data_IF_269234389222
#
_entry.id   IF_269234389222
#
_cell.length_a   1.000
_cell.length_b   1.000
_cell.length_c   1.000
_cell.angle_alpha   90.00
_cell.angle_beta   90.00
_cell.angle_gamma   90.00
#
_symmetry.space_group_name_H-M   'P 1'
#
loop_
_entity.id
_entity.type
_entity.pdbx_description
1 polymer ?
#
# COMPACT_ATOMS: atom_id res chain seq x y z
N UNK A 1 -8.32 -8.08 64.30
CA UNK A 1 -8.31 -9.75 63.42
C UNK A 1 -9.10 -8.95 62.10
N UNK A 2 -10.15 -7.41 62.87
CA UNK A 2 -10.41 -6.95 61.05
C UNK A 2 -9.70 -5.92 60.19
N UNK A 3 -8.28 -5.64 61.31
CA UNK A 3 -7.36 -5.20 60.18
C UNK A 3 -6.97 -6.06 59.19
N UNK A 4 -6.36 -7.13 59.81
CA UNK A 4 -5.60 -7.98 58.62
C UNK A 4 -6.67 -8.63 57.70
N UNK A 5 -7.54 -8.66 58.09
CA UNK A 5 -8.78 -8.57 56.84
C UNK A 5 -8.88 -8.16 55.88
N UNK A 6 -8.98 -6.52 56.11
CA UNK A 6 -9.24 -5.35 55.07
C UNK A 6 -7.49 -5.49 54.47
N UNK A 7 -6.36 -5.85 55.20
CA UNK A 7 -5.39 -5.65 54.31
C UNK A 7 -4.92 -6.50 53.23
N UNK A 8 -5.45 -7.93 54.16
CA UNK A 8 -5.54 -8.98 52.96
C UNK A 8 -6.27 -8.58 51.69
N UNK A 9 -7.55 -8.14 52.06
CA UNK A 9 -8.77 -7.86 50.73
C UNK A 9 -7.89 -6.64 50.04
N UNK A 10 -7.25 -5.68 50.50
CA UNK A 10 -6.77 -4.59 49.82
C UNK A 10 -5.59 -4.88 48.75
N UNK A 11 -4.96 -5.86 49.59
CA UNK A 11 -3.72 -6.58 48.71
C UNK A 11 -4.09 -7.46 47.43
N UNK A 12 -5.42 -8.05 48.00
CA UNK A 12 -5.93 -8.73 46.57
C UNK A 12 -6.15 -7.90 45.45
N UNK A 13 -7.19 -7.03 46.17
CA UNK A 13 -7.64 -5.62 44.91
C UNK A 13 -6.31 -5.34 44.70
N UNK A 14 -5.38 -4.87 45.24
CA UNK A 14 -4.28 -4.28 44.26
C UNK A 14 -3.18 -5.14 43.48
N UNK A 15 -3.44 -6.41 43.79
CA UNK A 15 -2.94 -7.25 42.81
C UNK A 15 -4.20 -7.24 41.68
N UNK A 16 -5.52 -7.70 41.76
CA UNK A 16 -6.35 -7.89 40.57
C UNK A 16 -6.31 -6.64 39.34
N UNK A 17 -6.26 -5.27 40.26
CA UNK A 17 -5.75 -4.55 39.44
C UNK A 17 -4.77 -4.13 38.91
N UNK A 18 -3.58 -4.54 39.20
CA UNK A 18 -2.29 -4.83 38.63
C UNK A 18 -2.31 -5.78 37.28
N UNK A 19 -2.71 -6.91 37.56
CA UNK A 19 -3.30 -8.18 36.73
C UNK A 19 -3.85 -7.19 35.49
N UNK A 20 -5.35 -6.67 35.76
CA UNK A 20 -6.09 -5.86 34.87
C UNK A 20 -5.00 -5.18 33.69
N UNK A 21 -4.38 -3.85 34.58
CA UNK A 21 -3.79 -3.26 34.04
C UNK A 21 -2.55 -3.59 32.85
N UNK A 22 -1.66 -4.58 33.93
CA UNK A 22 -0.95 -5.06 32.84
C UNK A 22 -1.60 -6.33 31.77
N UNK A 23 -2.74 -6.73 31.64
CA UNK A 23 -3.52 -7.03 30.43
C UNK A 23 -3.87 -6.28 29.07
N UNK A 24 -4.23 -4.94 29.59
CA UNK A 24 -4.86 -4.30 29.06
C UNK A 24 -3.58 -3.19 28.17
N UNK A 25 -2.37 -3.44 28.98
CA UNK A 25 -1.28 -2.63 28.62
C UNK A 25 -0.46 -3.85 26.94
N UNK A 26 -0.47 -4.45 28.04
CA UNK A 26 -0.09 -6.10 26.68
C UNK A 26 -0.71 -6.15 25.58
N UNK A 27 -2.60 -6.17 25.58
CA UNK A 27 -3.29 -5.33 24.29
C UNK A 27 -2.98 -4.71 23.39
N UNK A 28 -2.96 -3.55 23.91
CA UNK A 28 -2.42 -2.50 23.34
C UNK A 28 -0.91 -2.60 22.56
N UNK A 29 -0.16 -2.93 23.10
CA UNK A 29 1.08 -3.13 22.32
C UNK A 29 1.12 -4.03 21.44
N UNK A 30 0.00 -5.39 21.61
CA UNK A 30 -0.18 -6.46 20.24
C UNK A 30 -0.82 -5.56 19.41
N UNK A 31 -1.88 -4.53 19.35
CA UNK A 31 -2.42 -3.53 18.47
C UNK A 31 -1.31 -2.42 17.71
N UNK A 32 -0.27 -2.35 18.47
CA UNK A 32 0.61 -1.35 18.04
C UNK A 32 1.54 -2.00 17.18
N UNK A 33 2.09 -3.50 17.27
CA UNK A 33 2.74 -4.35 16.51
C UNK A 33 1.62 -5.06 15.66
N UNK A 34 0.52 -5.38 15.39
CA UNK A 34 0.28 -5.61 13.84
C UNK A 34 -0.38 -4.29 13.60
N UNK A 35 -0.36 -3.16 14.06
CA UNK A 35 -0.80 -2.02 13.29
C UNK A 35 0.77 -1.80 12.11
N UNK A 36 2.04 -1.59 12.79
CA UNK A 36 3.19 -1.36 12.60
C UNK A 36 3.24 -1.80 11.21
N UNK A 37 3.26 -3.70 11.41
CA UNK A 37 3.51 -4.52 10.37
C UNK A 37 2.57 -4.35 9.02
N UNK A 38 1.18 -4.24 9.11
CA UNK A 38 0.27 -3.55 8.53
C UNK A 38 0.92 -2.49 7.45
N UNK A 39 1.00 -1.20 8.19
CA UNK A 39 1.79 -0.28 7.74
C UNK A 39 2.83 -0.85 6.29
N UNK A 40 3.78 -1.50 7.38
CA UNK A 40 5.21 -1.48 6.54
C UNK A 40 4.78 -2.35 5.33
N UNK A 41 3.91 -3.49 5.33
CA UNK A 41 2.80 -3.93 4.05
C UNK A 41 2.73 -2.93 2.87
N UNK A 42 1.93 -2.51 3.55
CA UNK A 42 1.08 -0.93 2.60
C UNK A 42 2.60 -0.29 2.22
N UNK A 43 3.54 0.34 2.57
CA UNK A 43 4.72 0.76 2.13
C UNK A 43 5.22 0.60 1.06
N UNK A 44 5.73 -1.03 1.77
CA UNK A 44 6.31 -1.85 0.33
C UNK A 44 5.69 -1.96 -1.19
N UNK A 45 4.18 -2.19 -0.80
CA UNK A 45 3.03 -1.94 -2.27
C UNK A 45 3.23 -0.67 -2.56
N UNK A 46 3.36 0.35 -2.27
CA UNK A 46 3.13 1.35 -2.69
C UNK A 46 4.31 1.83 -2.87
N UNK A 47 5.58 1.49 -2.69
CA UNK A 47 7.15 1.82 -3.58
C UNK A 47 7.08 0.75 -4.67
N UNK A 48 7.11 -0.40 -4.67
CA UNK A 48 6.59 -1.25 -5.72
C UNK A 48 5.54 -0.23 -6.83
N UNK A 49 4.49 -0.30 -6.55
CA UNK A 49 3.64 0.51 -7.62
C UNK A 49 4.15 2.11 -7.79
N UNK A 50 5.10 2.81 -7.14
CA UNK A 50 5.50 4.07 -7.77
C UNK A 50 6.83 3.46 -8.97
N UNK A 51 6.96 2.46 -8.24
CA UNK A 51 8.69 2.37 -9.30
C UNK A 51 8.24 1.63 -10.47
N UNK A 52 6.88 0.60 -10.27
CA UNK A 52 6.11 0.00 -11.28
C UNK A 52 5.71 1.67 -12.85
N UNK A 53 4.54 2.41 -12.14
CA UNK A 53 4.60 3.66 -12.36
C UNK A 53 5.51 4.55 -12.88
N UNK A 54 6.38 4.93 -12.74
CA UNK A 54 7.55 5.59 -13.24
C UNK A 54 8.10 4.57 -14.15
N UNK A 55 8.50 3.38 -14.27
CA UNK A 55 8.64 2.36 -15.20
C UNK A 55 8.13 3.19 -16.64
N UNK A 56 7.01 2.69 -16.66
CA UNK A 56 5.79 3.04 -17.18
C UNK A 56 5.79 4.29 -17.74
N UNK A 57 6.01 5.00 -17.24
CA UNK A 57 5.66 6.97 -17.50
C UNK A 57 7.02 6.94 -18.18
N UNK A 58 8.37 6.56 -17.80
CA UNK A 58 9.40 6.73 -19.04
C UNK A 58 9.64 5.58 -20.19
N UNK A 59 8.96 4.83 -20.03
CA UNK A 59 8.78 3.85 -21.24
C UNK A 59 7.89 4.69 -22.08
N UNK A 60 6.98 5.15 -22.02
CA UNK A 60 5.82 6.40 -22.83
C UNK A 60 6.79 7.40 -23.56
N UNK A 61 7.44 8.23 -22.55
CA UNK A 61 7.95 9.23 -22.68
C UNK A 61 9.25 8.87 -23.94
N UNK A 62 9.74 7.68 -23.60
CA UNK A 62 10.66 7.52 -24.70
C UNK A 62 10.51 6.45 -26.27
N UNK A 63 9.07 6.12 -26.08
CA UNK A 63 8.71 5.10 -26.82
C UNK A 63 7.24 5.48 -27.27
N UNK A 64 6.36 5.15 -28.24
CA UNK A 64 5.40 5.23 -28.55
C UNK A 64 4.84 3.90 -28.29
N UNK A 65 4.17 4.28 -26.96
CA UNK A 65 3.24 2.94 -26.57
C UNK A 65 1.98 2.67 -26.57
N UNK A 66 1.01 1.74 -26.34
CA UNK A 66 -0.40 1.44 -27.01
C UNK A 66 -0.53 1.28 -25.50
N UNK A 67 -1.96 1.15 -25.49
CA UNK A 67 -2.37 0.82 -23.76
C UNK A 67 -2.54 -0.82 -23.48
N UNK A 68 -1.78 -0.85 -22.44
CA UNK A 68 -1.46 -2.22 -22.17
C UNK A 68 -1.99 -2.50 -20.56
N UNK A 69 -1.73 -3.77 -20.31
CA UNK A 69 -2.12 -4.46 -19.13
C UNK A 69 -0.83 -5.28 -18.53
N UNK A 70 -0.25 -5.22 -17.05
CA UNK A 70 0.40 -5.85 -16.99
C UNK A 70 0.02 -6.64 -15.40
N UNK A 71 -0.07 -7.83 -15.42
CA UNK A 71 -0.02 -8.48 -13.96
C UNK A 71 0.80 -8.97 -13.40
N UNK A 72 0.82 -9.14 -11.37
CA UNK A 72 2.03 -9.51 -10.92
C UNK A 72 0.81 -9.99 -10.06
N UNK A 73 1.74 -11.00 -9.34
CA UNK A 73 1.28 -11.88 -8.35
C UNK A 73 1.90 -10.77 -6.48
N UNK A 74 1.48 -11.71 -5.50
CA UNK A 74 1.42 -10.63 -4.30
C UNK A 74 3.17 -10.51 -4.03
N UNK A 75 3.97 -11.48 -4.21
CA UNK A 75 5.44 -11.41 -4.79
C UNK A 75 5.90 -10.33 -5.89
N UNK A 76 5.20 -9.90 -6.39
CA UNK A 76 5.23 -8.33 -7.46
C UNK A 76 6.70 -9.56 -8.80
N UNK A 77 5.89 -10.42 -8.83
CA UNK A 77 6.34 -11.30 -9.94
C UNK A 77 5.33 -11.29 -11.22
N UNK A 78 5.66 -11.29 -12.11
CA UNK A 78 4.86 -11.29 -13.61
C UNK A 78 4.15 -12.67 -13.21
N UNK A 79 2.57 -12.75 -14.12
CA UNK A 79 1.71 -14.05 -13.86
C UNK A 79 0.79 -13.37 -14.67
N UNK A 80 -0.07 -14.51 -14.93
CA UNK A 80 -1.26 -14.45 -15.46
C UNK A 80 -2.62 -13.93 -15.00
N UNK A 81 -3.39 -12.96 -15.34
CA UNK A 81 -4.37 -12.69 -14.77
C UNK A 81 -5.26 -13.51 -14.10
N UNK A 82 -5.41 -14.47 -14.55
CA UNK A 82 -6.41 -15.59 -13.22
C UNK A 82 -5.11 -15.31 -11.97
N UNK A 83 -3.84 -15.29 -11.80
CA UNK A 83 -3.07 -15.50 -10.51
C UNK A 83 -3.36 -14.27 -9.89
N UNK A 84 -3.17 -13.02 -11.08
CA UNK A 84 -3.05 -11.51 -10.64
C UNK A 84 -3.26 -11.22 -9.16
N UNK A 85 -2.72 -10.12 -8.33
CA UNK A 85 -2.94 -9.58 -7.47
C UNK A 85 -2.81 -8.26 -7.28
N UNK A 86 -2.30 -7.78 -7.92
CA UNK A 86 -1.55 -6.89 -8.68
C UNK A 86 -1.79 -6.53 -9.70
N UNK A 87 -2.78 -5.23 -10.57
CA UNK A 87 -2.50 -4.89 -11.82
C UNK A 87 -2.29 -4.08 -12.31
N UNK A 88 -1.03 -3.90 -13.04
CA UNK A 88 -0.73 -2.35 -13.69
C UNK A 88 -1.22 -1.74 -14.95
N UNK A 89 -2.33 -1.03 -14.80
CA UNK A 89 -2.88 -0.52 -16.10
C UNK A 89 -2.40 0.60 -16.73
N UNK A 90 -2.28 0.32 -18.16
CA UNK A 90 -1.71 1.98 -19.02
C UNK A 90 -2.87 2.34 -19.83
N UNK A 91 -3.63 3.28 -19.83
CA UNK A 91 -4.13 3.79 -20.87
C UNK A 91 -3.73 5.13 -21.65
N UNK A 92 -3.82 4.89 -23.11
CA UNK A 92 -3.18 6.12 -23.42
C UNK A 92 -4.03 6.49 -24.86
N UNK A 93 -4.45 8.12 -24.48
CA UNK A 93 -5.37 8.52 -24.92
C UNK A 93 -4.68 9.43 -25.61
N UNK A 94 -5.22 9.89 -27.28
CA UNK A 94 -4.66 11.05 -27.95
C UNK A 94 -5.70 12.26 -28.10
N UNK A 95 -4.99 13.09 -27.90
CA UNK A 95 -6.08 14.44 -27.80
C UNK A 95 -5.45 15.44 -28.47
N UNK A 96 -5.51 16.18 -29.64
CA UNK A 96 -4.79 17.11 -30.80
C UNK A 96 -3.78 16.36 -30.95
N UNK A 97 -2.14 17.41 -30.19
CA UNK A 97 -1.44 16.83 -30.37
C UNK A 97 -0.56 16.53 -29.12
N UNK A 98 -1.64 16.29 -28.28
CA UNK A 98 -0.55 15.52 -26.96
C UNK A 98 -1.68 14.24 -26.75
N UNK A 99 -0.61 13.34 -26.38
CA UNK A 99 -0.77 12.14 -25.73
C UNK A 99 -0.79 12.29 -24.03
N UNK A 100 -1.68 11.45 -23.61
CA UNK A 100 -1.97 11.47 -22.76
C UNK A 100 -2.16 9.82 -21.90
N UNK A 101 -0.89 9.61 -20.57
CA UNK A 101 -1.13 8.11 -20.50
C UNK A 101 -1.20 8.24 -19.02
N UNK A 102 -2.59 7.36 -18.49
CA UNK A 102 -2.74 7.34 -17.54
C UNK A 102 -2.63 6.09 -17.10
N UNK A 103 -1.83 5.83 -15.59
CA UNK A 103 -1.32 4.85 -15.54
C UNK A 103 -1.93 4.50 -14.09
N UNK A 104 -1.97 3.49 -13.53
CA UNK A 104 -2.63 2.90 -12.38
C UNK A 104 -2.07 1.31 -11.85
N UNK A 105 -1.96 1.42 -10.83
CA UNK A 105 -1.89 0.32 -9.98
C UNK A 105 -3.21 -0.17 -9.31
N UNK A 106 -3.55 -1.52 -9.46
CA UNK A 106 -4.39 -1.62 -8.72
C UNK A 106 -4.23 -2.97 -7.88
N UNK A 107 -4.67 -3.27 -6.34
CA UNK A 107 -4.61 -4.23 -6.00
C UNK A 107 -5.92 -4.75 -5.86
N UNK A 108 -6.05 -6.16 -6.18
CA UNK A 108 -7.69 -6.66 -5.83
C UNK A 108 -8.34 -5.89 -6.57
N UNK A 109 -9.41 -5.35 -5.76
CA UNK A 109 -10.59 -3.94 -6.26
C UNK A 109 -10.21 -2.90 -5.78
N UNK A 110 -9.01 -2.13 -5.15
CA UNK A 110 -8.47 -0.99 -4.95
C UNK A 110 -7.16 -0.52 -5.53
N UNK A 111 -7.11 0.87 -5.94
CA UNK A 111 -6.04 1.66 -6.22
C UNK A 111 -5.26 1.81 -5.30
N UNK A 112 -4.27 1.54 -5.69
CA UNK A 112 -2.58 2.06 -4.74
C UNK A 112 -1.73 3.42 -5.27
N UNK A 113 -2.06 3.25 -6.63
CA UNK A 113 -1.36 4.43 -7.23
C UNK A 113 -1.76 4.76 -8.46
N UNK A 114 -1.93 6.06 -8.92
CA UNK A 114 -2.43 6.62 -10.60
C UNK A 114 -1.35 7.73 -10.60
N UNK A 115 -0.93 7.48 -11.67
CA UNK A 115 -0.22 8.88 -12.34
C UNK A 115 -0.38 9.22 -13.43
N UNK A 116 -0.21 10.45 -13.72
CA UNK A 116 -0.94 10.96 -15.03
C UNK A 116 0.37 11.69 -16.28
N UNK A 117 0.27 11.16 -17.12
CA UNK A 117 1.69 11.56 -17.94
C UNK A 117 1.54 12.51 -19.28
N UNK A 118 1.79 13.47 -19.29
CA UNK A 118 1.61 14.57 -20.49
C UNK A 118 2.39 14.01 -21.40
N UNK A 119 2.55 13.57 -22.45
CA UNK A 119 3.60 13.98 -23.69
C UNK A 119 2.69 14.57 -24.77
N UNK A 120 3.78 16.12 -25.60
CA UNK A 120 3.76 16.30 -26.84
C UNK A 120 4.22 15.61 -27.70
N UNK A 121 2.97 15.66 -28.67
CA UNK A 121 3.69 14.77 -29.82
C UNK A 121 4.89 15.71 -30.63
N UNK A 122 4.65 16.81 -30.88
CA UNK A 122 5.42 17.93 -31.75
C UNK A 122 6.60 18.33 -31.10
N UNK A 123 6.89 17.64 -29.79
CA UNK A 123 8.10 18.00 -29.37
C UNK A 123 9.23 17.57 -30.13
N UNK A 124 9.38 16.43 -31.10
CA UNK A 124 10.28 16.10 -31.69
C UNK A 124 10.76 16.61 -32.90
N UNK A 125 9.95 17.22 -33.09
CA UNK A 125 10.19 18.60 -34.39
C UNK A 125 10.69 19.52 -33.96
N UNK A 126 10.95 19.55 -32.60
CA UNK A 126 12.05 20.94 -32.13
C UNK A 126 13.22 20.98 -32.37
N UNK A 127 13.37 19.44 -32.74
CA UNK A 127 15.00 19.39 -32.78
C UNK A 127 15.37 19.08 -34.30
#
# INVERSE_FOLDING_TARGET
>A
MHQQSKRSSLFLLELILAIGFFCVASAVCVQIFIKSYTIERESTALNHAVHLATSAAETFRCTDLESYESYYDKEWNTCDETDAFYTLEVSIEHDNSLQIAFISVKADNSTIYELEVLKNENKEDII
#
